data_IF_376770356837
#
_entry.id   IF_376770356837
#
_cell.length_a   1.000
_cell.length_b   1.000
_cell.length_c   1.000
_cell.angle_alpha   90.00
_cell.angle_beta   90.00
_cell.angle_gamma   90.00
#
_symmetry.space_group_name_H-M   'P 1'
#
loop_
_entity.id
_entity.type
_entity.pdbx_description
1 polymer ?
#
# COMPACT_ATOMS: atom_id res chain seq x y z
N UNK A 1 14.73 -17.09 -19.19
CA UNK A 1 13.71 -16.94 -18.32
C UNK A 1 12.35 -17.29 -18.49
N UNK A 2 12.42 -18.58 -17.56
CA UNK A 2 10.82 -19.11 -17.81
C UNK A 2 10.06 -18.38 -16.26
N UNK A 3 9.20 -18.34 -16.24
CA UNK A 3 8.43 -17.64 -14.79
C UNK A 3 7.63 -19.08 -14.30
N UNK A 4 7.92 -19.08 -13.51
CA UNK A 4 7.62 -20.16 -12.26
C UNK A 4 6.27 -19.44 -11.68
N UNK A 5 5.11 -19.82 -12.07
CA UNK A 5 3.70 -19.53 -11.21
C UNK A 5 3.92 -19.71 -9.85
N UNK A 6 4.68 -20.53 -9.24
CA UNK A 6 4.63 -20.79 -7.77
C UNK A 6 5.96 -20.45 -6.88
N UNK A 7 6.30 -20.01 -7.67
CA UNK A 7 7.93 -19.01 -7.29
C UNK A 7 7.41 -17.71 -6.76
N UNK A 8 7.80 -17.14 -5.26
CA UNK A 8 7.54 -15.81 -4.65
C UNK A 8 8.34 -15.01 -5.34
N UNK A 9 9.68 -15.33 -6.25
CA UNK A 9 10.11 -14.46 -6.77
C UNK A 9 9.88 -13.85 -7.90
N UNK A 10 9.01 -14.48 -8.50
CA UNK A 10 8.47 -14.12 -10.35
C UNK A 10 7.70 -12.83 -10.18
N UNK A 11 7.32 -11.75 -11.01
CA UNK A 11 6.70 -11.07 -11.62
C UNK A 11 4.85 -11.55 -11.83
N UNK A 12 5.13 -13.12 -12.03
CA UNK A 12 4.08 -13.68 -12.70
C UNK A 12 3.15 -13.87 -11.13
N UNK A 13 3.95 -13.91 -9.90
CA UNK A 13 3.73 -14.43 -8.79
C UNK A 13 3.24 -13.04 -8.41
N UNK A 14 3.92 -11.98 -8.33
CA UNK A 14 2.73 -10.52 -8.32
C UNK A 14 1.70 -10.22 -8.99
N UNK A 15 1.69 -11.21 -9.66
CA UNK A 15 0.10 -10.76 -10.56
C UNK A 15 -0.74 -11.44 -9.63
N UNK A 16 -0.20 -12.76 -9.66
CA UNK A 16 -1.81 -14.14 -9.34
C UNK A 16 -1.64 -13.65 -7.53
N UNK A 17 -0.77 -13.09 -6.75
CA UNK A 17 -1.34 -12.35 -5.58
C UNK A 17 -2.12 -11.04 -5.59
N UNK A 18 -1.87 -10.06 -6.03
CA UNK A 18 -2.92 -9.04 -6.51
C UNK A 18 -4.17 -9.42 -6.71
N UNK A 19 -4.39 -10.20 -7.56
CA UNK A 19 -5.65 -10.88 -8.31
C UNK A 19 -6.08 -11.83 -7.65
N UNK A 20 -5.58 -12.10 -6.52
CA UNK A 20 -6.80 -12.98 -5.24
C UNK A 20 -7.12 -11.73 -4.25
N UNK A 21 -6.56 -10.73 -3.88
CA UNK A 21 -6.75 -9.85 -3.29
C UNK A 21 -7.93 -9.10 -4.12
N UNK A 22 -7.90 -8.79 -5.54
CA UNK A 22 -9.06 -7.73 -5.89
C UNK A 22 -10.36 -8.70 -6.36
N UNK A 23 -10.09 -10.54 -6.07
CA UNK A 23 -11.06 -10.97 -6.52
C UNK A 23 -11.77 -10.87 -5.34
N UNK A 24 -10.79 -11.09 -3.92
CA UNK A 24 -11.84 -10.46 -2.61
C UNK A 24 -12.32 -9.23 -2.61
N UNK A 25 -11.78 -8.41 -2.94
CA UNK A 25 -12.18 -7.13 -2.89
C UNK A 25 -13.24 -6.58 -3.55
N UNK A 26 -13.42 -7.51 -4.94
CA UNK A 26 -14.91 -7.54 -5.96
C UNK A 26 -15.88 -8.01 -4.97
N UNK A 27 -15.57 -9.14 -4.50
CA UNK A 27 -16.81 -10.11 -3.69
C UNK A 27 -17.57 -9.41 -3.04
N UNK A 28 -16.65 -8.51 -1.88
CA UNK A 28 -17.15 -7.23 -1.04
C UNK A 28 -17.96 -6.48 -1.62
N UNK A 29 -17.10 -5.71 -2.84
CA UNK A 29 -18.10 -4.59 -3.37
C UNK A 29 -19.53 -5.28 -3.72
N UNK A 30 -19.60 -6.28 -4.40
CA UNK A 30 -20.69 -6.71 -5.16
C UNK A 30 -21.96 -7.44 -4.09
N UNK A 31 -21.45 -7.59 -2.66
CA UNK A 31 -22.64 -8.19 -2.05
C UNK A 31 -22.70 -7.35 -0.84
N UNK A 32 -21.90 -6.65 -0.44
CA UNK A 32 -21.66 -5.71 0.96
C UNK A 32 -23.32 -4.63 0.95
N UNK A 33 -23.95 -4.26 -0.17
CA UNK A 33 -24.71 -3.27 -0.45
C UNK A 33 -26.04 -4.22 -0.08
N UNK A 34 -26.03 -5.54 -0.93
CA UNK A 34 -27.52 -6.26 0.19
C UNK A 34 -27.45 -6.51 1.49
N UNK A 35 -26.33 -7.02 1.89
CA UNK A 35 -26.07 -6.82 3.08
C UNK A 35 -26.31 -6.20 4.07
N UNK A 36 -26.08 -5.07 3.75
CA UNK A 36 -26.34 -3.82 4.43
C UNK A 36 -28.23 -3.31 4.43
N UNK A 37 -28.71 -3.85 3.49
CA UNK A 37 -30.10 -3.72 3.25
C UNK A 37 -30.67 -5.00 4.17
N UNK A 38 -30.33 -5.94 4.09
CA UNK A 38 -30.76 -7.18 5.53
C UNK A 38 -30.45 -6.56 6.63
N UNK A 39 -29.43 -5.59 6.97
CA UNK A 39 -29.36 -5.51 8.43
C UNK A 39 -28.74 -3.98 8.69
N UNK A 40 -29.72 -3.59 8.60
CA UNK A 40 -29.94 -1.75 8.54
C UNK A 40 -28.91 -1.14 9.73
N UNK A 41 -29.36 -2.28 11.09
CA UNK A 41 -28.38 -1.72 12.15
C UNK A 41 -27.00 -1.83 12.05
N UNK A 42 -26.33 -2.52 11.15
CA UNK A 42 -25.02 -2.75 10.96
C UNK A 42 -24.76 -1.92 9.45
N UNK A 43 -25.20 -0.88 8.95
CA UNK A 43 -25.11 -0.41 8.04
C UNK A 43 -23.85 0.48 7.75
N UNK A 44 -23.26 0.94 8.87
CA UNK A 44 -22.42 1.82 9.07
C UNK A 44 -20.72 0.66 8.98
N UNK A 45 -20.61 0.08 9.58
CA UNK A 45 -19.87 -1.29 9.61
C UNK A 45 -19.83 -1.63 8.79
N UNK A 46 -20.67 -2.29 7.76
CA UNK A 46 -20.73 -2.52 6.49
C UNK A 46 -20.61 -1.82 5.64
N UNK A 47 -20.56 -0.27 5.42
CA UNK A 47 -20.37 0.75 4.31
C UNK A 47 -18.84 1.28 4.64
N UNK A 48 -18.37 0.77 5.78
CA UNK A 48 -16.63 1.47 6.03
C UNK A 48 -15.78 -0.34 6.14
N UNK A 49 -16.64 -1.30 6.01
CA UNK A 49 -15.49 -2.56 5.20
C UNK A 49 -15.96 -2.34 3.66
N UNK A 50 -16.84 -1.98 3.65
CA UNK A 50 -17.29 -1.70 1.54
C UNK A 50 -16.49 -0.41 1.68
N UNK A 51 -15.95 0.42 1.86
CA UNK A 51 -14.67 1.41 1.79
C UNK A 51 -13.76 0.96 1.79
N UNK A 52 -13.48 0.22 2.77
CA UNK A 52 -12.08 -0.40 2.84
C UNK A 52 -12.06 -1.57 1.83
N UNK A 53 -12.51 -2.60 1.04
CA UNK A 53 -12.33 -2.94 -0.39
C UNK A 53 -12.62 -1.97 -1.21
N UNK A 54 -13.01 -1.31 -1.64
CA UNK A 54 -12.55 -0.09 -2.82
C UNK A 54 -11.54 0.50 -2.84
N UNK A 55 -10.99 0.93 -1.70
CA UNK A 55 -9.14 1.35 -1.50
C UNK A 55 -7.98 0.23 -1.85
N UNK A 56 -8.83 -1.13 -1.37
CA UNK A 56 -7.99 -2.61 -1.78
C UNK A 56 -8.10 -2.27 -3.31
N UNK A 57 -9.26 -2.65 -4.11
CA UNK A 57 -9.18 -2.60 -5.43
C UNK A 57 -8.59 -1.70 -6.15
N UNK A 58 -8.59 -0.39 -5.60
CA UNK A 58 -7.77 1.03 -6.24
C UNK A 58 -6.54 0.60 -6.23
N UNK A 59 -6.23 0.44 -4.82
CA UNK A 59 -4.37 -0.50 -4.38
C UNK A 59 -4.27 -0.98 -5.79
N UNK A 60 -4.26 -2.16 -5.86
CA UNK A 60 -4.50 -3.38 -7.00
C UNK A 60 -4.09 -2.93 -8.14
N UNK A 61 -5.03 -1.89 -8.51
CA UNK A 61 -5.19 -2.10 -10.06
C UNK A 61 -3.68 -0.98 -9.97
N UNK A 62 -3.66 0.24 -8.95
CA UNK A 62 -2.39 0.75 -9.25
C UNK A 62 -0.76 -0.05 -9.35
N UNK A 63 -0.97 -0.84 -8.28
CA UNK A 63 0.26 -1.53 -8.42
C UNK A 63 0.52 -2.38 -9.53
N UNK A 64 -0.46 -3.05 -10.62
CA UNK A 64 -0.50 -4.07 -11.82
C UNK A 64 -0.26 -2.71 -12.75
N UNK A 65 -0.72 -1.66 -12.46
CA UNK A 65 -0.76 -0.54 -13.95
C UNK A 65 0.52 0.04 -13.66
N UNK A 66 1.33 -0.04 -13.08
CA UNK A 66 2.73 0.50 -12.84
C UNK A 66 4.01 -0.55 -12.63
N UNK A 67 3.58 -1.75 -12.44
CA UNK A 67 4.58 -2.69 -12.76
C UNK A 67 4.66 -3.31 -14.16
N UNK A 68 3.18 -3.03 -15.31
CA UNK A 68 3.14 -4.01 -16.22
C UNK A 68 2.43 -3.15 -17.17
N UNK A 69 2.55 -1.76 -16.76
CA UNK A 69 1.85 -0.89 -17.98
C UNK A 69 2.98 0.27 -17.83
N UNK A 70 3.10 0.90 -19.20
CA UNK A 70 3.50 2.14 -18.92
C UNK A 70 3.68 3.24 -18.89
N UNK A 71 4.57 4.25 -18.03
CA UNK A 71 3.91 5.22 -17.29
C UNK A 71 2.66 6.46 -17.97
N UNK A 72 2.01 6.83 -16.70
CA UNK A 72 0.91 7.88 -17.67
C UNK A 72 1.37 8.67 -18.82
N UNK A 73 2.53 9.01 -18.26
CA UNK A 73 2.63 10.30 -19.67
C UNK A 73 3.19 9.65 -20.74
N UNK A 74 3.25 8.41 -21.00
CA UNK A 74 4.14 7.65 -21.99
C UNK A 74 3.38 7.82 -23.49
N UNK A 75 2.34 8.25 -23.18
CA UNK A 75 1.81 8.66 -24.78
C UNK A 75 0.26 9.99 -23.91
N UNK A 76 0.96 11.52 -24.74
CA UNK A 76 -0.02 12.38 -24.48
C UNK A 76 -1.35 12.29 -24.09
N UNK A 77 -2.37 11.55 -23.99
CA UNK A 77 -3.83 11.65 -23.58
C UNK A 77 -3.68 9.63 -22.52
N UNK A 78 -3.08 9.49 -22.90
CA UNK A 78 -2.34 8.09 -21.90
C UNK A 78 -3.41 7.03 -22.57
N UNK A 79 -3.70 6.86 -23.57
CA UNK A 79 -4.52 6.25 -24.24
C UNK A 79 -3.82 4.82 -24.82
N UNK A 80 -2.49 4.47 -23.98
CA UNK A 80 -1.65 2.75 -24.42
C UNK A 80 -2.36 2.11 -23.41
N UNK A 81 -1.78 0.71 -23.80
CA UNK A 81 -2.87 -0.07 -23.29
C UNK A 81 -2.05 -0.42 -21.75
N UNK A 82 -2.50 0.11 -20.40
CA UNK A 82 -2.25 -0.80 -19.10
C UNK A 82 -2.34 -1.98 -18.89
N UNK A 83 -3.40 -2.22 -17.70
CA UNK A 83 -3.65 -3.41 -17.64
C UNK A 83 -5.55 -4.09 -17.40
N UNK A 84 -5.75 -4.85 -17.34
CA UNK A 84 -7.09 -5.48 -17.67
C UNK A 84 -7.98 -4.41 -16.47
N UNK A 85 -9.31 -3.97 -16.46
CA UNK A 85 -9.93 -3.45 -15.80
C UNK A 85 -10.58 -4.26 -15.13
N UNK A 86 -10.69 -4.91 -13.91
CA UNK A 86 -11.20 -6.03 -12.75
C UNK A 86 -12.15 -5.45 -11.97
N UNK A 87 -13.60 -4.80 -12.28
CA UNK A 87 -14.43 -4.28 -11.90
C UNK A 87 -15.71 -5.12 -11.02
N UNK A 88 -15.74 -6.18 -11.44
CA UNK A 88 -16.63 -7.63 -10.80
C UNK A 88 -15.72 -8.32 -10.69
N UNK A 89 -16.05 -9.45 -9.80
CA UNK A 89 -16.00 -10.58 -9.42
C UNK A 89 -15.76 -11.69 -11.21
N UNK A 90 -14.96 -12.40 -11.23
CA UNK A 90 -14.89 -12.52 -12.40
C UNK A 90 -14.93 -14.20 -12.46
N UNK A 91 -15.91 -15.13 -13.16
CA UNK A 91 -16.06 -16.52 -13.69
C UNK A 91 -14.99 -17.29 -14.40
N UNK A 92 -15.26 -18.41 -14.30
CA UNK A 92 -13.81 -19.54 -15.04
C UNK A 92 -13.80 -19.14 -15.95
N UNK A 93 -14.58 -18.67 -17.02
CA UNK A 93 -14.91 -18.00 -18.42
C UNK A 93 -14.52 -17.37 -18.63
N UNK A 94 -14.05 -15.63 -17.70
CA UNK A 94 -14.06 -14.52 -18.28
C UNK A 94 -12.43 -13.84 -18.71
N UNK A 95 -12.66 -13.85 -19.87
CA UNK A 95 -11.75 -12.78 -20.68
C UNK A 95 -11.70 -11.76 -20.57
N UNK A 96 -10.54 -10.86 -19.81
CA UNK A 96 -10.16 -9.57 -20.00
C UNK A 96 -9.63 -9.09 -20.87
N UNK A 97 -9.47 -8.48 -21.75
CA UNK A 97 -8.75 -7.30 -22.72
C UNK A 97 -8.39 -6.58 -21.33
N UNK A 98 -7.18 -5.91 -22.07
CA UNK A 98 -5.93 -4.97 -21.57
C UNK A 98 -7.29 -3.27 -21.96
N UNK A 99 -7.30 -2.47 -20.53
CA UNK A 99 -8.09 -1.10 -20.66
C UNK A 99 -6.54 -0.08 -20.99
N UNK A 100 -6.90 0.27 -21.56
CA UNK A 100 -6.13 2.06 -21.28
C UNK A 100 -5.57 2.64 -20.14
N UNK A 101 -4.21 2.50 -20.17
CA UNK A 101 -3.97 3.56 -18.93
C UNK A 101 -4.73 4.91 -18.52
N UNK A 102 -5.33 5.62 -19.14
CA UNK A 102 -5.98 6.27 -18.82
C UNK A 102 -7.45 5.78 -18.14
N UNK A 103 -8.19 4.53 -18.22
CA UNK A 103 -9.29 4.33 -18.16
C UNK A 103 -8.75 3.11 -16.45
N UNK A 104 -7.68 3.09 -16.87
CA UNK A 104 -7.45 1.83 -15.39
C UNK A 104 -6.92 3.34 -14.04
N UNK A 105 -6.46 4.40 -14.44
CA UNK A 105 -6.42 5.42 -14.00
C UNK A 105 -8.09 6.35 -13.13
N UNK A 106 -8.73 6.51 -14.25
CA UNK A 106 -10.08 7.14 -13.98
C UNK A 106 -10.85 6.02 -12.68
N UNK A 107 -10.43 4.74 -13.00
CA UNK A 107 -11.09 4.01 -12.26
C UNK A 107 -10.80 3.72 -10.87
N UNK A 108 -9.15 3.95 -10.61
CA UNK A 108 -8.84 4.03 -9.27
C UNK A 108 -9.00 5.58 -8.45
N UNK A 109 -9.38 6.74 -9.38
CA UNK A 109 -9.98 7.74 -8.64
C UNK A 109 -11.81 7.62 -8.31
N UNK A 110 -11.60 6.73 -8.97
CA UNK A 110 -13.74 6.80 -8.93
C UNK A 110 -13.56 5.71 -7.64
N UNK A 111 -12.75 4.25 -7.86
CA UNK A 111 -13.11 3.59 -6.20
C UNK A 111 -12.54 4.43 -5.11
N UNK A 112 -11.68 5.31 -5.20
CA UNK A 112 -11.40 6.26 -3.98
C UNK A 112 -12.46 7.25 -3.64
N UNK A 113 -12.93 7.88 -4.55
CA UNK A 113 -14.24 8.87 -4.46
C UNK A 113 -14.86 8.21 -3.63
N UNK A 114 -15.42 6.42 -4.08
CA UNK A 114 -16.62 6.34 -3.61
C UNK A 114 -16.23 5.68 -1.87
N UNK A 115 -14.95 5.14 -2.06
CA UNK A 115 -14.48 4.88 -0.50
C UNK A 115 -14.49 6.16 0.49
N UNK A 116 -13.84 7.27 -0.27
CA UNK A 116 -13.93 8.27 0.74
C UNK A 116 -15.39 9.08 1.52
N UNK A 117 -16.69 8.75 0.66
CA UNK A 117 -17.74 8.83 1.45
C UNK A 117 -18.27 7.74 2.39
N UNK A 118 -17.40 6.57 2.18
CA UNK A 118 -18.15 5.61 3.30
C UNK A 118 -17.04 5.41 4.33
N UNK A 119 -15.68 5.53 3.98
CA UNK A 119 -15.14 6.03 5.25
C UNK A 119 -15.18 6.97 6.45
N UNK A 120 -15.22 6.37 7.48
CA UNK A 120 -15.49 7.41 8.77
C UNK A 120 -13.69 7.52 9.47
N UNK A 121 -13.47 9.02 10.15
CA UNK A 121 -11.90 8.88 11.02
C UNK A 121 -11.88 7.55 12.08
N UNK A 122 -13.52 7.17 12.11
CA UNK A 122 -13.11 6.18 13.49
C UNK A 122 -12.08 5.15 13.51
N UNK A 123 -11.72 4.84 12.33
CA UNK A 123 -10.57 3.64 12.45
C UNK A 123 -8.98 4.31 12.49
N UNK A 124 -8.97 5.63 12.32
CA UNK A 124 -7.94 6.61 12.79
C UNK A 124 -7.02 6.12 13.30
N UNK A 125 -6.77 5.53 14.68
CA UNK A 125 -6.37 4.90 15.64
C UNK A 125 -5.73 3.90 15.38
N UNK A 126 -5.86 2.64 14.42
CA UNK A 126 -5.23 1.56 13.84
C UNK A 126 -4.89 1.45 12.16
N UNK A 127 -3.74 2.28 12.22
CA UNK A 127 -2.97 2.27 11.01
C UNK A 127 -3.10 0.65 10.14
N UNK A 128 -3.62 -0.82 10.78
CA UNK A 128 -3.75 -1.78 9.62
C UNK A 128 -5.24 -1.82 8.77
N UNK A 129 -6.12 -0.14 9.15
CA UNK A 129 -7.88 -0.32 8.07
C UNK A 129 -7.27 1.20 7.76
N UNK A 130 -7.73 1.48 6.77
CA UNK A 130 -7.89 2.32 5.63
C UNK A 130 -8.84 3.47 6.16
N UNK A 131 -8.10 4.59 6.25
CA UNK A 131 -9.10 5.81 6.90
C UNK A 131 -9.22 6.65 6.34
N UNK A 132 -9.96 7.29 6.11
CA UNK A 132 -10.30 9.12 4.89
C UNK A 132 -8.71 9.40 4.91
N UNK A 133 -7.77 10.06 6.00
CA UNK A 133 -6.26 10.17 5.52
C UNK A 133 -5.65 9.09 4.75
N UNK A 134 -5.45 7.93 4.41
CA UNK A 134 -4.92 6.86 4.22
C UNK A 134 -5.44 6.81 2.45
N UNK A 135 -6.86 7.34 2.29
CA UNK A 135 -7.53 7.83 0.80
C UNK A 135 -6.94 8.91 0.11
N UNK A 136 -7.00 9.47 1.18
CA UNK A 136 -6.13 11.06 0.51
C UNK A 136 -4.51 11.00 0.16
N UNK A 137 -3.82 10.27 0.99
CA UNK A 137 -2.80 9.62 0.90
C UNK A 137 -2.49 8.72 -0.69
N UNK A 138 -3.25 7.97 -0.96
CA UNK A 138 -3.33 6.87 -2.12
C UNK A 138 -3.82 8.07 -3.46
N UNK A 139 -4.57 9.33 -3.10
CA UNK A 139 -4.97 10.00 -4.08
C UNK A 139 -3.90 11.18 -4.63
N UNK A 140 -2.95 11.31 -3.33
CA UNK A 140 -1.83 12.18 -3.64
C UNK A 140 -1.02 11.52 -4.74
N UNK A 141 -0.59 9.79 -4.51
CA UNK A 141 0.41 9.26 -4.70
C UNK A 141 0.05 9.17 -6.07
N UNK A 142 -1.21 8.74 -6.70
CA UNK A 142 -1.75 8.46 -7.83
C UNK A 142 -1.11 9.88 -8.70
N UNK A 143 -2.39 10.98 -8.47
CA UNK A 143 -2.14 12.00 -8.81
C UNK A 143 -0.53 12.45 -9.26
N UNK A 144 0.64 12.45 -8.50
CA UNK A 144 1.77 12.24 -8.16
C UNK A 144 2.24 11.14 -9.65
N UNK A 145 1.75 10.42 -9.80
CA UNK A 145 2.15 9.52 -11.36
C UNK A 145 1.96 9.67 -12.36
N UNK A 146 0.12 10.62 -12.32
CA UNK A 146 -0.43 11.44 -13.46
C UNK A 146 0.30 12.75 -13.84
N UNK A 147 1.54 13.52 -12.81
CA UNK A 147 2.19 14.48 -13.19
C UNK A 147 1.10 15.82 -13.10
N UNK A 148 -0.35 15.47 -12.33
CA UNK A 148 -1.01 16.33 -11.74
C UNK A 148 -0.64 17.39 -10.13
N UNK A 149 0.35 17.75 -10.31
CA UNK A 149 0.81 18.58 -9.12
C UNK A 149 0.11 19.01 -8.26
N UNK A 150 -0.93 19.99 -8.40
CA UNK A 150 -2.10 20.53 -8.13
C UNK A 150 -2.54 19.71 -7.01
N UNK A 151 -3.07 18.55 -7.55
CA UNK A 151 -4.12 17.85 -7.21
C UNK A 151 -2.91 16.57 -6.24
N UNK A 152 -1.74 16.67 -6.89
CA UNK A 152 -0.81 15.78 -5.99
C UNK A 152 -0.84 16.32 -4.58
N UNK A 153 -0.39 17.98 -4.67
CA UNK A 153 0.12 18.71 -3.12
C UNK A 153 -1.13 18.95 -2.49
N UNK A 154 -2.33 19.54 -3.13
CA UNK A 154 -4.11 19.29 -2.10
C UNK A 154 -3.99 18.17 -1.77
N UNK A 155 -3.86 16.77 -1.71
CA UNK A 155 -4.10 15.40 -1.93
C UNK A 155 -3.37 15.20 -0.02
N UNK A 156 -1.53 15.21 -0.36
CA UNK A 156 -0.48 15.38 0.57
C UNK A 156 -1.07 16.20 1.46
N UNK A 157 -0.90 17.82 1.55
CA UNK A 157 -1.92 18.68 2.69
C UNK A 157 -3.07 18.63 3.30
N UNK A 158 -3.59 17.39 3.08
CA UNK A 158 -4.95 16.42 3.36
C UNK A 158 -4.63 15.19 4.05
N UNK A 159 -3.85 14.80 3.38
CA UNK A 159 -3.26 13.40 4.28
C UNK A 159 -2.32 13.36 5.48
N UNK A 160 -1.89 15.03 5.82
CA UNK A 160 -1.01 15.49 6.47
C UNK A 160 -1.38 16.57 7.66
N UNK A 161 -2.97 16.71 7.30
CA UNK A 161 -3.06 17.71 8.05
C UNK A 161 -3.54 16.82 9.69
N UNK A 162 -2.77 17.86 10.78
CA UNK A 162 -3.00 17.79 12.23
C UNK A 162 -1.73 16.73 12.46
N UNK A 163 -1.15 15.89 11.44
CA UNK A 163 0.19 14.99 12.02
C UNK A 163 0.92 16.15 12.32
N UNK A 164 2.26 15.56 13.14
CA UNK A 164 3.54 15.63 13.16
C UNK A 164 4.39 14.91 12.94
N UNK A 165 5.52 15.44 12.40
CA UNK A 165 6.61 14.26 11.97
C UNK A 165 7.27 13.85 13.55
N UNK A 166 7.48 12.52 13.33
CA UNK A 166 8.56 12.37 14.56
C UNK A 166 9.95 12.50 14.66
N UNK A 167 10.21 12.75 15.95
CA UNK A 167 11.40 13.56 16.13
C UNK A 167 12.55 12.52 16.57
N UNK A 168 13.81 12.54 16.60
CA UNK A 168 14.96 11.87 17.49
C UNK A 168 14.25 10.54 18.07
N UNK A 169 14.69 10.30 19.06
CA UNK A 169 14.14 8.53 19.19
C UNK A 169 12.74 8.25 18.48
N UNK A 170 12.17 8.72 18.50
CA UNK A 170 10.36 8.18 17.95
C UNK A 170 10.51 8.42 16.73
N UNK A 171 11.74 8.70 15.91
CA UNK A 171 11.40 8.56 14.46
C UNK A 171 12.18 6.84 14.69
N UNK A 172 12.98 6.11 15.12
CA UNK A 172 13.84 5.16 15.19
C UNK A 172 12.67 4.13 15.85
N UNK A 173 11.77 4.42 16.51
CA UNK A 173 11.31 3.63 17.46
C UNK A 173 10.20 3.23 16.94
N UNK A 174 9.62 3.99 15.92
CA UNK A 174 8.27 3.53 15.08
C UNK A 174 8.70 2.21 13.68
N UNK A 175 10.03 2.32 13.67
CA UNK A 175 10.76 0.75 12.93
C UNK A 175 10.55 -0.26 13.69
N UNK A 176 11.16 0.39 15.41
CA UNK A 176 11.90 -0.99 15.63
C UNK A 176 10.17 -1.87 16.51
N UNK A 177 9.17 -0.66 16.90
CA UNK A 177 8.15 -0.80 17.36
C UNK A 177 6.94 -1.00 16.72
N UNK A 178 6.16 -1.82 16.13
CA UNK A 178 5.06 -1.74 15.68
C UNK A 178 3.71 -1.95 15.85
N UNK A 179 4.25 -1.70 17.33
CA UNK A 179 2.89 -0.94 18.03
C UNK A 179 2.89 0.39 18.28
N UNK A 180 3.67 1.00 18.10
CA UNK A 180 3.71 2.26 17.90
C UNK A 180 3.10 2.84 16.49
N UNK A 181 2.12 3.86 15.90
CA UNK A 181 1.81 4.32 14.80
C UNK A 181 2.58 5.02 14.38
N UNK A 182 3.81 6.17 15.23
CA UNK A 182 4.16 7.18 14.22
C UNK A 182 3.95 7.72 13.30
N UNK A 183 4.83 8.58 12.22
CA UNK A 183 4.02 8.82 11.30
C UNK A 183 3.34 8.05 9.96
N UNK A 184 3.36 6.98 10.82
CA UNK A 184 2.21 5.76 9.72
C UNK A 184 0.89 5.97 9.90
N UNK A 185 -0.03 6.12 8.24
CA UNK A 185 -0.61 6.58 7.92
C UNK A 185 -1.38 5.09 7.62
N UNK A 186 -0.88 4.02 6.83
CA UNK A 186 -1.13 2.97 6.44
C UNK A 186 -0.21 2.02 6.57
N UNK A 187 -0.72 0.55 7.42
CA UNK A 187 0.17 -0.19 7.18
C UNK A 187 -0.27 -1.47 6.95
N UNK A 188 0.20 -2.31 6.19
CA UNK A 188 -0.10 -3.32 5.64
C UNK A 188 0.80 -4.56 6.66
N UNK A 189 -0.09 -5.49 7.11
CA UNK A 189 -0.12 -7.01 8.29
C UNK A 189 0.69 -7.74 7.47
N UNK A 190 2.03 -8.08 7.58
CA UNK A 190 2.95 -9.45 6.93
C UNK A 190 3.14 -10.07 7.77
N UNK A 191 2.31 -10.53 8.63
CA UNK A 191 1.88 -11.61 9.62
C UNK A 191 2.84 -12.85 8.85
N UNK A 192 2.37 -13.82 7.44
CA UNK A 192 2.45 -15.10 6.55
C UNK A 192 4.08 -14.19 5.83
N UNK A 193 4.87 -12.89 5.82
CA UNK A 193 5.97 -13.00 5.54
C UNK A 193 7.25 -13.52 6.31
N UNK A 194 7.01 -14.41 6.83
CA UNK A 194 8.12 -15.04 7.39
C UNK A 194 9.41 -14.59 7.26
N UNK A 195 10.48 -13.88 7.73
CA UNK A 195 12.20 -14.10 7.67
C UNK A 195 13.01 -13.75 6.98
N UNK A 196 12.49 -14.27 5.81
CA UNK A 196 12.84 -13.64 4.71
C UNK A 196 13.17 -12.40 4.17
N UNK A 197 12.13 -11.38 4.32
CA UNK A 197 12.16 -9.77 4.00
C UNK A 197 13.46 -9.54 5.39
N UNK A 198 13.75 -10.05 6.96
CA UNK A 198 14.89 -10.10 7.68
C UNK A 198 16.07 -10.03 7.03
N UNK A 199 16.06 -11.45 6.61
CA UNK A 199 17.37 -11.83 6.07
C UNK A 199 17.99 -10.80 4.83
N UNK A 200 17.39 -10.69 3.94
CA UNK A 200 17.41 -10.44 2.60
C UNK A 200 18.05 -8.80 3.30
N UNK A 201 17.59 -7.78 4.00
CA UNK A 201 17.84 -6.78 4.08
C UNK A 201 19.04 -6.53 5.04
N UNK A 202 18.91 -7.68 6.07
CA UNK A 202 19.83 -7.77 7.04
C UNK A 202 21.41 -8.13 6.58
N UNK A 203 21.58 -8.77 5.75
CA UNK A 203 22.78 -9.93 5.14
C UNK A 203 22.56 -9.88 3.45
N UNK A 204 21.90 -9.85 2.93
CA UNK A 204 21.75 -9.82 1.32
C UNK A 204 21.96 -8.50 0.45
N UNK A 205 20.81 -7.78 1.37
CA UNK A 205 20.84 -5.84 0.44
C UNK A 205 21.21 -4.80 1.62
N UNK A 206 23.07 -5.45 1.26
CA UNK A 206 23.30 -4.17 2.39
C UNK A 206 23.67 -3.05 1.98
N UNK A 207 23.92 -1.37 2.21
CA UNK A 207 23.94 -0.18 2.45
C UNK A 207 25.49 -0.62 1.31
N UNK A 208 25.64 0.56 0.62
CA UNK A 208 26.66 0.34 -0.13
C UNK A 208 27.41 1.76 0.52
N UNK A 209 28.49 1.95 0.81
CA UNK A 209 29.81 2.43 1.06
C UNK A 209 29.35 3.91 0.60
N UNK A 210 29.26 4.14 -0.98
CA UNK A 210 29.14 5.97 -1.38
C UNK A 210 27.15 6.05 -1.03
N UNK A 211 26.27 5.43 -0.49
CA UNK A 211 25.07 5.28 -0.28
C UNK A 211 25.63 6.24 1.34
N UNK A 212 26.43 5.35 2.61
CA UNK A 212 26.54 6.37 3.61
C UNK A 212 27.16 7.10 3.79
N UNK A 213 28.04 7.28 2.84
CA UNK A 213 28.85 8.66 2.91
C UNK A 213 28.23 9.86 2.64
N UNK A 214 26.71 9.70 2.17
CA UNK A 214 25.98 10.69 1.87
C UNK A 214 25.31 11.56 3.00
N UNK A 215 25.19 10.49 4.30
CA UNK A 215 24.67 10.91 5.26
C UNK A 215 25.44 11.69 6.26
N UNK A 216 25.00 12.81 6.72
CA UNK A 216 25.41 13.87 8.18
C UNK A 216 25.56 12.20 8.90
N UNK A 217 26.79 12.48 9.92
CA UNK A 217 26.42 11.73 11.17
C UNK A 217 25.81 11.70 11.86
N UNK A 218 25.28 13.02 12.05
CA UNK A 218 24.07 13.32 13.09
C UNK A 218 22.81 12.74 12.30
N UNK A 219 22.72 12.10 10.90
CA UNK A 219 21.57 11.90 10.20
C UNK A 219 21.21 10.59 11.02
N UNK A 220 19.73 10.90 11.87
CA UNK A 220 18.57 9.57 12.72
C UNK A 220 18.70 8.84 11.42
N UNK A 221 18.74 8.83 10.39
CA UNK A 221 17.89 8.06 9.25
C UNK A 221 19.31 7.03 8.99
N UNK A 222 20.84 7.15 9.80
CA UNK A 222 22.21 6.39 9.60
C UNK A 222 21.71 5.34 10.31
N UNK A 223 20.73 5.51 11.48
CA UNK A 223 20.94 4.55 12.47
C UNK A 223 19.87 3.45 12.31
N UNK A 224 19.22 3.47 11.01
CA UNK A 224 18.30 2.84 10.17
C UNK A 224 18.78 1.70 9.58
N UNK A 225 20.20 1.90 8.74
CA UNK A 225 20.90 1.81 7.56
C UNK A 225 22.20 1.05 7.92
N UNK A 226 22.98 1.49 8.94
CA UNK A 226 23.79 1.17 10.04
C UNK A 226 24.27 1.61 11.66
N UNK A 227 23.61 0.40 12.06
CA UNK A 227 23.83 0.06 13.68
C UNK A 227 24.83 -0.32 14.33
N UNK A 228 25.09 0.47 15.14
CA UNK A 228 26.44 -0.42 16.30
C UNK A 228 27.90 -0.77 14.83
N UNK A 229 27.91 -0.25 13.79
CA UNK A 229 29.18 -0.40 13.12
C UNK A 229 28.60 -1.17 12.30
N UNK A 230 27.53 -2.02 11.83
CA UNK A 230 27.03 -3.10 11.24
C UNK A 230 26.25 -2.37 10.23
N UNK A 231 26.61 -2.70 8.81
CA UNK A 231 25.57 -2.35 7.68
C UNK A 231 24.64 -3.36 7.61
N UNK A 232 23.44 -2.53 8.01
CA UNK A 232 22.39 -3.50 7.77
C UNK A 232 21.26 -2.27 7.64
N UNK A 233 20.10 -2.91 6.67
CA UNK A 233 18.95 -2.22 7.11
C UNK A 233 18.28 -2.78 8.49
N UNK A 234 17.70 -2.06 9.35
CA UNK A 234 16.91 -2.52 10.44
C UNK A 234 15.57 -1.80 10.45
N UNK A 235 15.12 -0.88 9.53
CA UNK A 235 13.64 -1.17 9.14
C UNK A 235 12.84 -2.63 9.52
N UNK A 236 11.94 -2.27 9.52
CA UNK A 236 10.90 -3.74 9.79
C UNK A 236 11.77 -5.33 10.31
N UNK A 237 12.63 -4.44 11.38
CA UNK A 237 13.24 -5.82 11.96
C UNK A 237 12.84 -5.94 13.27
N UNK A 238 11.71 -5.79 13.46
CA UNK A 238 11.39 -5.52 14.90
C UNK A 238 12.03 -6.54 16.14
N UNK A 239 12.57 -5.57 16.47
CA UNK A 239 13.32 -6.59 17.86
C UNK A 239 12.35 -6.97 19.10
N UNK A 240 11.21 -6.48 19.01
CA UNK A 240 10.48 -5.87 20.05
C UNK A 240 9.38 -7.15 20.40
N UNK A 241 9.48 -7.86 19.44
CA UNK A 241 8.09 -8.90 19.12
C UNK A 241 9.05 -10.57 20.17
N UNK A 242 7.97 -11.12 21.19
CA UNK A 242 8.92 -11.53 22.18
C UNK A 242 8.56 -13.21 21.01
N UNK A 243 9.14 -14.13 21.13
CA UNK A 243 10.12 -15.06 20.68
C UNK A 243 9.17 -16.03 20.45
N UNK A 244 8.10 -16.25 21.04
CA UNK A 244 6.45 -16.99 20.67
C UNK A 244 5.50 -16.40 19.73
N UNK A 245 5.62 -15.04 19.28
CA UNK A 245 4.58 -14.76 17.87
C UNK A 245 5.49 -14.59 16.92
N UNK A 246 4.27 -15.13 16.16
CA UNK A 246 5.47 -14.49 14.46
C UNK A 246 5.51 -13.25 14.17
N UNK A 247 6.90 -12.81 13.97
CA UNK A 247 7.84 -11.69 13.55
C UNK A 247 7.10 -11.11 12.85
N UNK A 248 6.12 -10.08 12.48
CA UNK A 248 5.37 -9.47 11.88
C UNK A 248 6.13 -8.09 11.61
N UNK A 249 6.19 -8.29 9.90
CA UNK A 249 6.91 -7.14 9.28
C UNK A 249 6.12 -6.25 8.27
N UNK A 250 5.46 -5.21 9.04
CA UNK A 250 4.50 -4.85 8.27
C UNK A 250 5.06 -3.71 7.78
N UNK A 251 4.82 -3.70 6.65
CA UNK A 251 5.64 -2.55 5.62
C UNK A 251 4.46 -1.09 5.85
N UNK A 252 5.15 -0.02 5.76
CA UNK A 252 4.46 1.28 6.01
C UNK A 252 4.30 1.44 4.12
N UNK A 253 2.94 1.78 4.22
CA UNK A 253 2.51 2.19 2.79
C UNK A 253 2.12 3.29 2.69
N UNK A 254 1.47 4.15 3.87
CA UNK A 254 1.75 5.45 3.63
C UNK A 254 2.22 6.40 4.92
N UNK A 255 3.04 7.15 4.56
CA UNK A 255 3.98 8.07 5.84
C UNK A 255 3.76 9.20 5.49
#
# INVERSE_FOLDING_TARGET
YVPNPVSATTSYYIWYRIGEAMANANNIIKYAPAVAADYPTQKDAIDNILGQALVLRALCHFDLVRVYGQPYNYSADASHLGVPKVDRPLGPNDILGRSSVKDIYAFILEDLGKAAALLSDSHAADVHYVSLQAVNAMYSRVYLYMEDWDNALKYAQLAINGESLAQGADYINMYDNLSTRGEAILRLSGADLTGRQKEFYASECLPADTLLSLYDAADLRLQLIHKNGVKQCVKYTATTIPDNQPKREDPIVFR
#
